data_IF_800187892341
#
_entry.id   IF_800187892341
#
_cell.length_a   1.000
_cell.length_b   1.000
_cell.length_c   1.000
_cell.angle_alpha   90.00
_cell.angle_beta   90.00
_cell.angle_gamma   90.00
#
_symmetry.space_group_name_H-M   'P 1'
#
loop_
_entity.id
_entity.type
_entity.pdbx_description
1 polymer ?
#
# COMPACT_ATOMS: atom_id res chain seq x y z
N UNK A 1 13.14 10.66 -23.28
CA UNK A 1 13.65 9.78 -22.30
C UNK A 1 12.05 9.71 -21.47
N UNK A 2 12.03 7.89 -21.18
CA UNK A 2 11.02 7.50 -20.11
C UNK A 2 11.38 8.60 -18.39
N UNK A 3 10.14 8.91 -18.19
CA UNK A 3 10.53 9.60 -16.71
C UNK A 3 10.70 8.77 -15.94
N UNK A 4 11.20 8.38 -15.28
CA UNK A 4 11.08 7.31 -13.43
C UNK A 4 10.27 8.45 -12.39
N UNK A 5 9.26 7.61 -11.40
CA UNK A 5 9.17 8.19 -10.90
C UNK A 5 8.92 7.56 -9.30
N UNK A 6 9.51 8.03 -8.47
CA UNK A 6 9.28 7.34 -7.25
C UNK A 6 8.03 7.41 -6.35
N UNK A 7 7.08 6.59 -6.18
CA UNK A 7 6.01 6.06 -5.55
C UNK A 7 5.96 5.91 -4.13
N UNK A 8 7.17 6.24 -3.53
CA UNK A 8 7.23 5.49 -2.05
C UNK A 8 7.76 6.54 -1.42
N UNK A 9 7.03 6.97 -0.62
CA UNK A 9 7.37 7.55 0.72
C UNK A 9 9.11 7.61 1.63
N UNK A 10 9.65 8.24 1.72
CA UNK A 10 11.17 8.11 2.37
C UNK A 10 10.29 7.53 3.58
N UNK A 11 11.32 6.19 3.93
CA UNK A 11 11.45 5.43 5.44
C UNK A 11 12.35 5.82 5.85
N UNK A 12 12.55 6.29 7.56
CA UNK A 12 13.24 6.44 8.08
C UNK A 12 12.52 6.58 9.71
N UNK A 13 13.67 6.64 10.62
CA UNK A 13 12.89 6.81 12.18
C UNK A 13 11.24 7.91 12.21
N UNK A 14 11.46 9.08 11.73
CA UNK A 14 10.35 10.19 11.76
C UNK A 14 9.01 9.33 11.02
N UNK A 15 9.06 8.58 10.43
CA UNK A 15 8.08 8.04 9.18
C UNK A 15 6.74 7.47 10.42
N UNK A 16 5.50 7.70 10.39
CA UNK A 16 4.35 7.05 10.75
C UNK A 16 4.26 5.75 11.05
N UNK A 17 4.24 4.52 11.88
CA UNK A 17 3.90 3.71 11.88
C UNK A 17 1.93 3.35 12.22
N UNK A 18 1.20 2.09 12.04
CA UNK A 18 -0.06 1.55 12.86
C UNK A 18 0.29 1.48 13.77
N UNK A 19 -0.89 2.40 14.80
CA UNK A 19 -0.60 2.72 15.95
C UNK A 19 -0.52 1.14 16.77
N UNK A 20 0.24 1.23 17.46
CA UNK A 20 0.50 -0.32 18.08
C UNK A 20 1.31 -1.29 17.56
N UNK A 21 2.26 -0.73 16.28
CA UNK A 21 3.49 -1.90 15.65
C UNK A 21 4.37 -1.09 16.10
N UNK A 22 5.64 -2.08 15.62
CA UNK A 22 6.65 -1.42 15.77
C UNK A 22 7.55 -0.31 15.31
N UNK A 23 7.94 1.02 15.82
CA UNK A 23 8.10 1.59 14.87
C UNK A 23 9.63 1.38 14.28
N UNK A 24 9.81 2.17 13.29
CA UNK A 24 11.06 2.17 12.64
C UNK A 24 12.57 2.52 13.74
N UNK A 25 13.36 1.78 13.69
CA UNK A 25 14.29 1.89 14.33
C UNK A 25 15.73 1.85 13.77
N UNK A 26 16.75 2.71 13.65
CA UNK A 26 18.02 2.22 12.98
C UNK A 26 19.06 2.16 14.02
N UNK A 27 20.07 1.10 13.85
CA UNK A 27 21.14 1.64 14.83
C UNK A 27 22.15 1.46 13.99
N UNK A 28 23.52 1.83 14.63
CA UNK A 28 24.44 1.79 13.77
C UNK A 28 25.53 0.48 14.52
N UNK A 29 25.65 -0.50 13.66
CA UNK A 29 26.40 -1.47 14.02
C UNK A 29 28.48 -1.34 14.05
N UNK A 30 28.81 -0.56 12.95
CA UNK A 30 29.73 0.02 12.42
C UNK A 30 29.87 1.45 11.90
N UNK A 31 30.31 1.95 12.18
CA UNK A 31 30.91 3.52 11.93
C UNK A 31 32.02 4.12 10.89
N UNK A 32 32.53 4.37 9.82
CA UNK A 32 34.01 4.94 9.36
C UNK A 32 34.48 5.89 9.85
N UNK A 33 33.09 6.78 10.38
CA UNK A 33 33.86 8.20 11.70
C UNK A 33 34.26 7.94 12.85
N UNK A 34 34.02 6.27 12.73
CA UNK A 34 34.81 5.51 14.22
C UNK A 34 35.95 4.28 13.89
N UNK A 35 36.22 4.45 12.96
CA UNK A 35 37.71 3.97 12.85
C UNK A 35 37.27 2.73 11.95
N UNK A 36 35.79 2.30 11.57
CA UNK A 36 35.42 0.65 10.82
C UNK A 36 35.76 1.15 9.17
N UNK A 37 35.58 -0.10 8.40
CA UNK A 37 36.26 0.08 7.29
C UNK A 37 34.97 0.48 6.55
N UNK A 38 33.60 -0.13 7.19
CA UNK A 38 32.35 0.31 6.59
C UNK A 38 31.26 0.66 7.31
N UNK A 39 30.51 1.69 6.86
CA UNK A 39 28.98 2.09 7.75
C UNK A 39 28.29 0.54 7.61
N UNK A 40 27.48 -0.23 8.93
CA UNK A 40 27.10 -1.28 8.99
C UNK A 40 25.98 -0.69 10.23
N UNK A 41 24.70 -1.22 9.12
CA UNK A 41 23.24 -0.62 10.48
C UNK A 41 22.53 -1.75 10.62
N UNK A 42 21.84 -1.84 11.61
CA UNK A 42 20.54 -2.75 11.73
C UNK A 42 19.18 -2.02 11.51
N UNK A 43 18.06 -2.49 11.57
CA UNK A 43 16.80 -2.14 11.28
C UNK A 43 16.05 -2.89 12.03
N UNK A 44 14.99 -2.21 12.77
CA UNK A 44 13.96 -2.81 13.32
C UNK A 44 12.15 -1.96 13.03
N UNK A 45 11.58 -2.93 12.35
CA UNK A 45 10.67 -1.65 12.15
C UNK A 45 9.48 -3.31 11.53
N UNK A 46 7.80 -2.77 11.65
CA UNK A 46 6.68 -3.46 11.16
C UNK A 46 7.44 -3.60 9.60
N UNK A 47 6.94 -4.59 9.17
CA UNK A 47 6.63 -4.39 7.68
C UNK A 47 5.72 -4.10 6.99
N UNK A 48 4.56 -3.47 7.56
CA UNK A 48 3.86 -2.42 7.13
C UNK A 48 4.25 -0.80 7.47
N UNK A 49 5.14 -0.48 6.64
CA UNK A 49 5.68 0.65 6.83
C UNK A 49 6.24 1.46 5.25
N UNK A 50 5.64 2.64 5.12
CA UNK A 50 5.99 3.40 3.74
C UNK A 50 4.64 2.36 3.15
N UNK A 51 5.66 2.55 1.88
CA UNK A 51 5.09 1.99 0.41
C UNK A 51 5.37 0.21 0.63
N UNK A 52 4.22 -0.34 0.60
CA UNK A 52 4.63 -2.06 0.67
C UNK A 52 3.08 -2.98 0.07
N UNK A 53 3.47 -3.89 0.36
CA UNK A 53 2.42 -5.04 -0.47
C UNK A 53 2.06 -6.08 0.58
N UNK A 54 1.07 -6.61 1.05
CA UNK A 54 0.57 -7.66 1.87
C UNK A 54 0.87 -8.67 1.25
N UNK A 55 1.21 -9.99 2.18
CA UNK A 55 0.86 -11.30 1.72
C UNK A 55 -0.01 -11.76 2.45
N UNK A 56 -0.72 -12.91 1.61
CA UNK A 56 -1.98 -12.95 2.48
C UNK A 56 -2.04 -13.51 3.89
N UNK A 57 -1.12 -13.97 4.43
CA UNK A 57 -0.78 -14.86 5.93
C UNK A 57 -0.86 -13.45 6.85
N UNK A 58 -0.89 -11.67 6.22
CA UNK A 58 -1.04 -10.94 7.03
C UNK A 58 -2.46 -10.97 7.47
N UNK A 59 -3.76 -11.20 6.83
CA UNK A 59 -4.81 -11.54 7.27
C UNK A 59 -5.68 -12.59 7.03
N UNK A 60 -4.93 -14.03 6.36
CA UNK A 60 -5.42 -15.24 6.30
C UNK A 60 -4.38 -16.44 7.10
N UNK A 61 -5.40 -16.92 8.26
CA UNK A 61 -4.28 -18.01 9.05
C UNK A 61 -3.88 -18.85 7.94
N UNK A 62 -4.14 -19.37 6.68
CA UNK A 62 -3.44 -20.71 5.84
C UNK A 62 -3.23 -19.68 4.40
N UNK A 63 -3.00 -18.60 4.54
CA UNK A 63 -2.61 -17.49 3.58
C UNK A 63 -1.17 -17.51 2.72
N UNK A 64 -0.73 -17.84 2.30
CA UNK A 64 0.74 -17.74 1.38
C UNK A 64 1.53 -16.09 2.31
N UNK A 65 2.42 -16.56 2.77
CA UNK A 65 3.83 -15.37 2.79
C UNK A 65 4.30 -14.75 1.56
N UNK A 66 4.22 -13.23 1.81
CA UNK A 66 4.39 -12.50 0.93
C UNK A 66 6.10 -13.08 -0.23
N UNK A 67 6.91 -13.49 0.04
CA UNK A 67 8.05 -14.44 -0.44
C UNK A 67 7.49 -15.55 -1.55
N UNK A 68 5.87 -16.19 -1.52
CA UNK A 68 5.35 -17.32 -2.38
C UNK A 68 4.48 -16.56 -2.58
N UNK A 69 4.29 -15.14 -2.54
CA UNK A 69 3.17 -14.77 -3.75
C UNK A 69 3.85 -13.97 -4.81
N UNK A 70 3.40 -14.47 -6.40
CA UNK A 70 3.67 -14.26 -7.61
C UNK A 70 3.66 -12.80 -7.65
N UNK A 71 4.69 -12.37 -8.74
CA UNK A 71 5.52 -11.41 -9.08
C UNK A 71 4.28 -10.77 -10.04
N UNK A 72 3.38 -11.28 -10.94
CA UNK A 72 3.03 -10.77 -12.14
C UNK A 72 2.01 -9.69 -12.48
N UNK A 73 1.03 -9.78 -10.87
CA UNK A 73 0.48 -9.19 -10.51
C UNK A 73 1.16 -7.68 -10.32
N UNK A 74 2.12 -7.88 -10.33
CA UNK A 74 2.85 -6.42 -9.34
C UNK A 74 3.80 -5.53 -10.96
N UNK A 75 3.87 -6.26 -12.00
CA UNK A 75 4.49 -5.69 -12.91
C UNK A 75 3.55 -5.20 -14.36
N UNK A 76 3.95 -4.06 -14.63
CA UNK A 76 2.94 -4.00 -16.21
C UNK A 76 2.67 -2.85 -16.44
N UNK A 77 1.37 -2.67 -16.92
CA UNK A 77 0.88 -1.06 -17.14
C UNK A 77 0.02 -1.05 -15.83
N UNK A 78 -0.32 0.09 -15.15
CA UNK A 78 -0.93 0.57 -14.34
C UNK A 78 -1.58 1.71 -14.46
N UNK A 79 -3.04 2.21 -13.98
CA UNK A 79 -3.97 3.46 -14.54
C UNK A 79 -3.41 3.79 -12.69
N UNK A 80 -3.23 5.23 -13.16
CA UNK A 80 -3.20 6.08 -11.51
C UNK A 80 -4.82 7.00 -12.00
N UNK A 81 -5.74 6.70 -10.72
CA UNK A 81 -7.02 7.35 -10.63
C UNK A 81 -7.23 8.34 -9.67
N UNK A 82 -7.25 9.77 -10.11
CA UNK A 82 -7.31 10.45 -9.07
C UNK A 82 -9.13 10.67 -8.58
N UNK A 83 -8.77 10.71 -7.04
CA UNK A 83 -10.37 10.58 -6.24
C UNK A 83 -10.33 11.28 -5.19
N UNK A 84 -9.34 12.38 -5.10
CA UNK A 84 -8.65 13.11 -4.00
C UNK A 84 -10.36 13.54 -3.34
N UNK A 85 -10.27 13.12 -1.70
CA UNK A 85 -11.59 13.60 -1.45
C UNK A 85 -12.45 13.16 -0.56
N UNK A 86 -12.66 11.88 -1.41
CA UNK A 86 -13.17 10.95 -1.02
C UNK A 86 -12.87 9.76 0.62
N UNK A 87 -14.18 9.94 1.30
CA UNK A 87 -13.96 9.18 2.55
C UNK A 87 -13.58 7.60 2.17
N UNK A 88 -14.48 6.72 1.11
CA UNK A 88 -14.01 5.36 0.99
C UNK A 88 -14.36 5.83 -1.14
N UNK A 89 -13.44 4.51 -1.83
CA UNK A 89 -13.31 4.59 -2.61
C UNK A 89 -14.60 3.38 -3.15
N UNK A 90 -15.51 3.77 -4.35
CA UNK A 90 -16.81 3.12 -4.56
C UNK A 90 -16.98 3.35 -6.16
N UNK A 91 -17.57 2.54 -6.68
CA UNK A 91 -18.35 2.38 -7.87
C UNK A 91 -18.41 4.25 -8.08
N UNK A 92 -19.36 4.98 -7.42
CA UNK A 92 -19.54 6.13 -7.71
C UNK A 92 -18.15 7.33 -7.84
N UNK A 93 -17.39 6.62 -6.89
CA UNK A 93 -15.96 7.80 -7.14
C UNK A 93 -15.14 7.52 -8.30
N UNK A 94 -15.58 6.62 -9.42
CA UNK A 94 -14.96 6.57 -10.57
C UNK A 94 -15.49 6.31 -11.45
N UNK A 95 -17.28 7.23 -11.36
CA UNK A 95 -18.13 7.10 -12.02
C UNK A 95 -18.03 7.72 -13.61
N UNK A 96 -18.16 6.92 -14.73
CA UNK A 96 -17.89 8.01 -15.71
C UNK A 96 -16.27 7.28 -16.46
N UNK A 97 -15.37 6.78 -15.56
CA UNK A 97 -14.37 6.36 -15.84
C UNK A 97 -14.19 4.85 -16.78
N UNK A 98 -13.72 4.54 -18.39
CA UNK A 98 -13.44 3.10 -18.17
C UNK A 98 -12.28 2.44 -17.37
N UNK A 99 -12.70 1.54 -16.85
CA UNK A 99 -11.55 0.93 -16.28
C UNK A 99 -11.83 -0.86 -17.11
N UNK A 100 -12.53 -0.78 -18.18
CA UNK A 100 -12.68 -2.19 -18.87
C UNK A 100 -11.51 -3.32 -18.72
N UNK A 101 -10.37 -2.14 -19.54
CA UNK A 101 -8.85 -2.85 -19.95
C UNK A 101 -7.70 -2.21 -19.23
N UNK A 102 -8.51 -2.06 -17.98
CA UNK A 102 -7.20 -1.89 -16.33
C UNK A 102 -6.68 -3.07 -16.16
N UNK A 103 -5.80 -3.48 -15.50
CA UNK A 103 -4.73 -4.79 -15.38
C UNK A 103 -4.62 -4.28 -13.89
N UNK A 104 -3.86 -3.01 -13.26
CA UNK A 104 -3.57 -2.52 -12.34
C UNK A 104 -4.18 -0.95 -12.23
N UNK A 105 -4.73 -0.75 -11.04
CA UNK A 105 -5.07 0.63 -10.47
C UNK A 105 -4.33 1.26 -9.46
N UNK A 106 -4.06 2.21 -9.48
CA UNK A 106 -3.27 2.87 -8.36
C UNK A 106 -4.51 4.12 -7.49
N UNK A 107 -5.49 4.16 -7.02
CA UNK A 107 -5.95 5.33 -6.34
C UNK A 107 -5.14 6.49 -5.48
N UNK A 108 -5.17 7.87 -5.83
CA UNK A 108 -4.92 8.86 -5.20
C UNK A 108 -6.01 9.63 -4.64
N UNK A 109 -6.17 9.27 -3.20
CA UNK A 109 -7.16 9.71 -2.41
C UNK A 109 -6.25 11.21 -1.80
N UNK A 110 -5.46 11.39 -1.55
CA UNK A 110 -5.24 12.76 -0.87
C UNK A 110 -5.34 12.18 0.74
N UNK A 111 -5.54 11.43 0.98
CA UNK A 111 -6.43 11.50 2.75
C UNK A 111 -5.58 11.34 3.87
N UNK A 112 -4.10 10.90 3.34
CA UNK A 112 -2.50 10.51 3.79
C UNK A 112 -1.55 11.27 3.40
N UNK A 113 -1.53 12.66 3.63
CA UNK A 113 -0.86 13.32 2.43
C UNK A 113 0.81 14.09 3.26
N UNK A 114 0.94 13.21 4.45
CA UNK A 114 1.62 13.41 5.03
C UNK A 114 2.31 11.75 6.05
N UNK A 115 3.26 11.27 5.42
CA UNK A 115 4.00 10.11 6.08
C UNK A 115 4.47 10.27 7.11
N UNK A 116 4.47 11.25 8.01
CA UNK A 116 5.57 11.53 9.02
C UNK A 116 3.99 11.61 10.15
N UNK A 117 2.79 12.02 10.25
CA UNK A 117 2.02 12.13 10.85
C UNK A 117 0.79 11.29 10.63
N UNK A 118 0.17 9.99 11.88
CA UNK A 118 -0.53 9.60 11.71
C UNK A 118 -1.86 10.24 11.65
N UNK A 119 -2.57 10.35 10.24
CA UNK A 119 -4.12 10.52 10.40
C UNK A 119 -4.98 9.24 10.01
N UNK A 120 -5.87 8.83 11.30
CA UNK A 120 -6.77 7.43 11.46
C UNK A 120 -8.02 7.61 10.43
N UNK A 121 -7.95 8.96 10.18
CA UNK A 121 -9.45 9.15 8.89
C UNK A 121 -8.98 9.20 7.09
N UNK A 122 -8.04 8.11 7.18
CA UNK A 122 -7.72 8.17 6.26
C UNK A 122 -8.92 6.92 4.82
N UNK A 123 -8.71 7.40 3.90
CA UNK A 123 -9.75 6.88 2.90
C UNK A 123 -9.60 5.47 2.29
N UNK A 124 -10.76 4.48 2.35
CA UNK A 124 -10.57 2.97 2.36
C UNK A 124 -11.14 2.66 1.06
N UNK A 125 -11.48 1.33 0.45
CA UNK A 125 -11.71 1.02 -0.64
C UNK A 125 -13.23 0.14 -0.38
N UNK A 126 -14.24 0.45 -1.36
CA UNK A 126 -15.61 -0.67 -0.78
C UNK A 126 -15.21 -1.89 -1.67
N UNK A 127 -15.40 -3.03 -0.24
CA UNK A 127 -15.12 -4.14 -0.74
C UNK A 127 -16.48 -4.70 -1.77
N UNK A 128 -17.14 -4.36 -2.31
CA UNK A 128 -18.04 -4.62 -3.45
C UNK A 128 -17.86 -4.06 -4.84
N UNK A 129 -16.89 -2.44 -4.55
CA UNK A 129 -15.71 -2.04 -5.94
C UNK A 129 -14.98 -2.96 -6.10
N UNK A 130 -14.29 -3.82 -5.18
CA UNK A 130 -12.80 -4.35 -4.93
C UNK A 130 -13.29 -5.47 -6.01
N UNK A 131 -14.51 -5.96 -5.47
CA UNK A 131 -14.96 -7.64 -6.55
C UNK A 131 -15.35 -7.11 -7.61
N UNK A 132 -15.99 -5.94 -7.99
CA UNK A 132 -16.35 -5.70 -9.52
C UNK A 132 -15.37 -5.07 -9.99
N UNK A 133 -14.09 -4.54 -9.86
CA UNK A 133 -12.89 -4.51 -10.33
C UNK A 133 -12.21 -5.78 -10.97
N UNK A 134 -11.97 -6.73 -10.02
CA UNK A 134 -11.56 -8.37 -10.23
C UNK A 134 -12.29 -8.71 -11.29
N UNK A 135 -13.62 -8.96 -11.27
CA UNK A 135 -14.84 -9.54 -12.07
C UNK A 135 -14.27 -8.52 -13.32
N UNK A 136 -14.21 -7.38 -13.51
CA UNK A 136 -13.03 -6.71 -15.14
C UNK A 136 -11.80 -6.67 -15.31
N UNK A 137 -10.69 -7.74 -14.60
CA UNK A 137 -9.39 -8.53 -15.00
C UNK A 137 -8.63 -7.63 -14.14
N UNK A 138 -8.87 -6.91 -13.13
CA UNK A 138 -7.99 -6.17 -12.37
C UNK A 138 -7.29 -7.03 -11.13
N UNK A 139 -6.21 -7.28 -10.77
CA UNK A 139 -5.17 -7.96 -11.00
C UNK A 139 -4.26 -7.17 -9.01
N UNK A 140 -4.56 -6.21 -9.68
CA UNK A 140 -3.60 -5.06 -8.42
C UNK A 140 -4.34 -4.25 -8.11
N UNK A 141 -4.77 -3.71 -6.78
CA UNK A 141 -4.96 -2.00 -6.44
C UNK A 141 -4.07 -1.60 -5.76
N UNK A 142 -3.56 -0.53 -5.72
CA UNK A 142 -2.57 0.28 -5.01
C UNK A 142 -3.15 1.53 -4.40
N UNK A 143 -3.09 2.31 -3.52
CA UNK A 143 -3.98 3.07 -2.55
C UNK A 143 -2.32 3.97 -1.92
N UNK A 144 -2.92 5.27 -1.17
CA UNK A 144 -2.28 5.77 -1.23
C UNK A 144 -2.20 6.23 0.39
N UNK A 145 -2.97 5.23 1.02
CA UNK A 145 -3.38 5.32 2.30
C UNK A 145 -2.82 4.37 2.66
N UNK A 146 -2.35 4.11 4.50
CA UNK A 146 -1.92 3.14 5.17
C UNK A 146 -2.97 1.84 5.27
N UNK A 147 -3.70 1.49 4.51
CA UNK A 147 -4.36 0.15 4.47
C UNK A 147 -5.72 0.39 3.42
N UNK A 148 -6.06 -0.69 2.91
CA UNK A 148 -7.13 -0.71 1.74
C UNK A 148 -8.31 -0.80 3.44
N UNK A 149 -8.38 -1.19 4.20
CA UNK A 149 -9.57 -1.19 5.01
C UNK A 149 -9.95 0.14 5.81
N UNK A 150 -10.94 0.91 6.31
CA UNK A 150 -10.56 1.55 7.77
C UNK A 150 -10.21 1.16 8.82
N UNK A 151 -9.68 2.08 9.50
CA UNK A 151 -8.56 2.05 11.04
C UNK A 151 -9.27 1.03 11.77
N UNK A 152 -10.91 1.21 12.07
CA UNK A 152 -11.38 0.46 13.23
C UNK A 152 -12.16 -1.07 12.49
N UNK A 153 -11.61 -1.13 11.28
CA UNK A 153 -12.26 -2.69 10.83
C UNK A 153 -11.64 -3.50 11.58
N UNK A 154 -12.39 -4.62 12.48
CA UNK A 154 -12.19 -6.15 13.03
C UNK A 154 -12.04 -7.51 11.62
N UNK A 155 -12.44 -6.88 10.81
CA UNK A 155 -12.70 -8.33 9.49
C UNK A 155 -12.28 -7.71 8.25
N UNK A 156 -11.31 -6.86 7.91
CA UNK A 156 -10.65 -6.41 6.74
C UNK A 156 -11.66 -7.27 5.44
N UNK A 157 -12.52 -6.21 5.30
CA UNK A 157 -13.71 -6.94 4.52
C UNK A 157 -13.17 -6.42 2.85
N UNK A 158 -12.00 -5.36 2.76
CA UNK A 158 -11.52 -5.34 1.43
C UNK A 158 -10.17 -5.77 1.18
N UNK A 159 -9.68 -5.88 2.10
CA UNK A 159 -8.75 -7.24 2.24
C UNK A 159 -9.08 -8.68 1.46
N UNK A 160 -9.97 -9.21 1.99
CA UNK A 160 -10.55 -10.31 2.23
C UNK A 160 -11.56 -10.58 0.69
N UNK A 161 -11.95 -8.96 0.11
CA UNK A 161 -12.15 -8.80 -1.28
C UNK A 161 -11.45 -9.31 -2.12
N UNK A 162 -9.87 -9.04 -2.36
CA UNK A 162 -8.75 -8.64 -2.81
C UNK A 162 -8.53 -10.26 -3.14
N UNK A 163 -8.38 -11.01 -2.14
CA UNK A 163 -7.91 -12.04 -1.86
C UNK A 163 -9.09 -13.22 -2.44
N UNK A 164 -10.37 -12.89 -1.84
CA UNK A 164 -11.40 -13.96 -2.92
C UNK A 164 -11.25 -13.69 -4.43
N UNK A 165 -11.35 -12.68 -4.92
CA UNK A 165 -10.96 -12.16 -6.40
C UNK A 165 -9.63 -12.67 -6.96
N UNK A 166 -8.32 -13.28 -6.18
CA UNK A 166 -6.98 -13.38 -6.80
C UNK A 166 -6.25 -12.31 -6.79
N UNK A 167 -6.67 -10.93 -6.24
CA UNK A 167 -5.99 -9.90 -6.45
C UNK A 167 -5.33 -9.77 -5.56
N UNK A 168 -4.09 -8.80 -5.89
CA UNK A 168 -3.28 -8.08 -4.66
C UNK A 168 -3.35 -6.58 -4.83
N UNK A 169 -2.69 -6.28 -3.50
CA UNK A 169 -2.52 -4.78 -3.29
C UNK A 169 -1.56 -4.22 -2.93
N UNK A 170 -1.45 -2.68 -3.02
CA UNK A 170 0.06 -2.00 -2.54
C UNK A 170 -0.38 -0.62 -1.44
N UNK A 171 -0.51 -0.48 -0.33
CA UNK A 171 -0.77 0.32 0.39
C UNK A 171 0.41 1.39 0.73
N UNK A 172 0.36 2.55 1.58
CA UNK A 172 1.12 3.53 1.52
C UNK A 172 1.84 4.00 0.33
N UNK A 173 1.29 4.25 -0.65
CA UNK A 173 1.89 4.97 -1.81
C UNK A 173 2.26 6.26 -2.29
N UNK A 174 3.29 7.24 -2.57
CA UNK A 174 3.29 8.67 -2.66
C UNK A 174 2.49 8.79 -3.73
N UNK A 175 1.42 9.06 -4.07
CA UNK A 175 0.68 9.45 -5.41
C UNK A 175 0.93 11.09 -5.75
N UNK A 176 1.82 11.89 -4.77
CA UNK A 176 1.45 13.31 -4.73
C UNK A 176 1.66 14.01 -6.45
N UNK A 177 2.52 13.30 -6.84
CA UNK A 177 3.03 13.96 -8.69
C UNK A 177 2.18 13.37 -9.75
#
# INVERSE_FOLDING_TARGET
>A
VPRIIDITPPVDPSIAVWPGDTPYALHWVARMDQGASCNVSSITTTPHVGAHADGPLHFLVDGPPIGEVDLDPYLGRCRVVDVTGVAAVTEESVFGMDLSSVTRVLFKTGTFPDPLQWNPDFAYLDPGFVRRLGKLGVRLIGIDTPSVDPMDSKTLPAHHALVEMGMRNLEGLDLSQ
#
